data_IF_495802406317
#
_entry.id   IF_495802406317
#
_cell.length_a   1.000
_cell.length_b   1.000
_cell.length_c   1.000
_cell.angle_alpha   90.00
_cell.angle_beta   90.00
_cell.angle_gamma   90.00
#
_symmetry.space_group_name_H-M   'P 1'
#
loop_
_entity.id
_entity.type
_entity.pdbx_description
1 polymer ?
#
# COMPACT_ATOMS: atom_id res chain seq x y z
N UNK A 1 -20.03 -7.78 -7.14
CA UNK A 1 -19.43 -6.61 -6.80
C UNK A 1 -19.35 -5.96 -8.14
N UNK A 2 -20.35 -5.02 -8.41
CA UNK A 2 -20.83 -4.02 -9.61
C UNK A 2 -19.08 -3.13 -9.65
N UNK A 3 -19.14 -3.23 -10.82
CA UNK A 3 -17.23 -2.14 -11.06
C UNK A 3 -18.00 -1.06 -11.77
N UNK A 4 -19.05 -0.43 -11.10
CA UNK A 4 -20.18 0.62 -11.20
C UNK A 4 -20.57 1.67 -9.46
N UNK A 5 -19.79 0.75 -8.70
CA UNK A 5 -19.91 1.42 -7.38
C UNK A 5 -18.43 2.52 -7.25
N UNK A 6 -19.02 3.73 -7.11
CA UNK A 6 -17.78 4.83 -7.01
C UNK A 6 -17.76 5.11 -5.65
N UNK A 7 -18.79 4.44 -4.73
CA UNK A 7 -18.50 4.83 -3.11
C UNK A 7 -17.35 5.00 -2.68
N UNK A 8 -17.15 5.56 -1.76
CA UNK A 8 -15.99 6.00 -0.71
C UNK A 8 -15.33 4.56 -0.28
N UNK A 9 -14.07 4.12 -0.53
CA UNK A 9 -13.32 3.37 -0.10
C UNK A 9 -13.62 1.86 -1.09
N UNK A 10 -14.40 2.08 -2.04
CA UNK A 10 -15.30 0.66 -2.44
C UNK A 10 -13.64 0.41 -3.70
N UNK A 11 -13.45 -0.83 -3.91
CA UNK A 11 -12.23 -1.50 -4.18
C UNK A 11 -12.43 -1.64 -5.76
N UNK A 12 -11.44 -1.58 -6.79
CA UNK A 12 -11.85 -1.32 -7.98
C UNK A 12 -10.63 -2.27 -8.47
N UNK A 13 -9.51 -2.48 -8.25
CA UNK A 13 -8.96 -3.57 -8.68
C UNK A 13 -7.43 -3.68 -7.46
N UNK A 14 -7.07 -4.93 -7.51
CA UNK A 14 -6.08 -5.60 -6.77
C UNK A 14 -4.76 -6.64 -7.39
N UNK A 15 -3.60 -5.56 -7.70
CA UNK A 15 -2.63 -6.07 -8.77
C UNK A 15 -1.56 -6.99 -8.19
N UNK A 16 -1.10 -7.83 -7.97
CA UNK A 16 0.12 -8.50 -7.56
C UNK A 16 1.49 -7.52 -8.17
N UNK A 17 2.12 -7.13 -7.39
CA UNK A 17 3.42 -6.80 -7.54
C UNK A 17 4.47 -7.56 -7.42
N UNK A 18 4.31 -8.52 -6.33
CA UNK A 18 5.66 -9.50 -6.22
C UNK A 18 5.08 -9.88 -5.36
N UNK A 19 6.20 -11.25 -4.89
CA UNK A 19 6.21 -12.15 -3.85
C UNK A 19 7.63 -12.57 -2.97
N UNK A 20 7.83 -12.10 -1.97
CA UNK A 20 9.62 -11.97 -2.01
C UNK A 20 9.95 -12.94 -0.37
N UNK A 21 11.04 -13.49 -0.35
CA UNK A 21 11.07 -14.48 0.65
C UNK A 21 11.68 -13.64 1.87
N UNK A 22 11.33 -14.28 3.47
CA UNK A 22 12.11 -13.44 4.39
C UNK A 22 13.57 -13.81 3.51
N UNK A 23 14.65 -14.38 3.52
CA UNK A 23 15.46 -14.72 3.55
C UNK A 23 15.65 -13.70 2.70
N UNK A 24 15.47 -13.62 1.20
CA UNK A 24 15.62 -12.97 0.05
C UNK A 24 15.88 -11.58 0.51
N UNK A 25 14.50 -10.78 1.27
CA UNK A 25 14.48 -9.47 1.96
C UNK A 25 15.85 -9.16 3.35
N UNK A 26 15.80 -10.31 4.02
CA UNK A 26 17.33 -10.02 4.68
C UNK A 26 18.27 -9.78 4.07
N UNK A 27 18.69 -10.44 2.90
CA UNK A 27 19.89 -10.52 2.01
C UNK A 27 20.05 -9.15 1.45
N UNK A 28 18.71 -8.51 0.78
CA UNK A 28 18.30 -7.20 0.25
C UNK A 28 19.18 -6.06 1.11
N UNK A 29 18.73 -6.18 2.41
CA UNK A 29 18.83 -5.28 3.20
C UNK A 29 20.70 -5.46 3.77
N UNK A 30 21.10 -6.24 3.58
CA UNK A 30 22.66 -6.43 3.61
C UNK A 30 23.71 -5.78 2.54
N UNK A 31 22.79 -6.34 0.81
CA UNK A 31 23.32 -5.56 0.08
C UNK A 31 23.31 -4.11 -0.25
N UNK A 32 21.75 -3.38 0.16
CA UNK A 32 21.64 -1.94 0.00
C UNK A 32 22.31 -0.95 1.70
N UNK A 33 22.93 -1.81 2.05
CA UNK A 33 23.90 -1.48 3.19
C UNK A 33 23.62 -0.46 4.32
N UNK A 34 21.70 -1.05 4.49
CA UNK A 34 20.85 -0.18 5.18
C UNK A 34 21.73 0.03 6.55
N UNK A 35 21.88 1.29 7.32
CA UNK A 35 22.79 1.45 8.82
C UNK A 35 22.05 0.39 9.92
N UNK A 36 20.91 0.31 9.84
CA UNK A 36 20.00 -0.48 11.07
C UNK A 36 19.13 -1.40 10.59
N UNK A 37 19.55 -2.47 10.81
CA UNK A 37 18.57 -3.49 10.07
C UNK A 37 17.49 -3.40 11.16
N UNK A 38 16.36 -4.36 10.25
CA UNK A 38 15.12 -4.58 10.81
C UNK A 38 15.11 -6.15 10.24
N UNK A 39 14.27 -6.52 11.51
CA UNK A 39 13.73 -7.88 11.66
C UNK A 39 12.49 -8.11 10.93
N UNK A 40 12.81 -9.45 9.78
CA UNK A 40 12.11 -10.07 8.70
C UNK A 40 11.93 -11.61 9.27
N UNK A 41 10.55 -11.59 9.54
CA UNK A 41 10.64 -12.90 10.11
C UNK A 41 9.60 -13.78 9.11
N UNK A 42 8.81 -13.19 8.26
CA UNK A 42 8.36 -13.19 7.15
C UNK A 42 8.70 -13.22 5.91
N UNK A 43 8.30 -13.41 4.76
CA UNK A 43 8.14 -13.42 3.46
C UNK A 43 7.12 -12.34 3.17
N UNK A 44 6.61 -11.74 2.12
CA UNK A 44 5.72 -10.51 2.04
C UNK A 44 5.05 -11.11 0.73
N UNK A 45 4.18 -10.40 0.12
CA UNK A 45 3.38 -10.24 -0.90
C UNK A 45 2.88 -9.10 -0.89
N UNK A 46 3.14 -8.06 -2.42
CA UNK A 46 2.66 -6.98 -2.46
C UNK A 46 2.05 -6.83 -3.35
N UNK A 47 0.69 -5.85 -2.92
CA UNK A 47 -0.17 -5.40 -4.09
C UNK A 47 -0.40 -4.06 -4.49
N UNK A 48 -0.29 -3.67 -5.69
CA UNK A 48 -1.52 -2.46 -5.56
C UNK A 48 -2.75 -2.76 -5.46
N UNK A 49 -3.19 -1.94 -4.85
CA UNK A 49 -4.79 -1.20 -5.23
C UNK A 49 -5.07 0.02 -5.63
N UNK A 50 -6.38 -0.07 -6.37
CA UNK A 50 -7.27 0.88 -6.76
C UNK A 50 -8.42 0.95 -6.15
N UNK A 51 -8.76 2.07 -5.60
CA UNK A 51 -9.79 2.04 -4.98
C UNK A 51 -10.24 3.72 -5.01
N UNK A 52 -11.89 3.78 -4.90
CA UNK A 52 -12.81 5.24 -4.49
C UNK A 52 -12.30 6.13 -3.56
N UNK A 53 -11.57 7.19 -3.57
CA UNK A 53 -11.98 8.23 -2.62
C UNK A 53 -12.07 9.45 -3.20
N UNK A 54 -12.11 10.74 -2.25
CA UNK A 54 -12.57 11.78 -3.00
C UNK A 54 -11.61 12.75 -2.30
N UNK A 55 -11.81 13.97 -3.63
CA UNK A 55 -11.36 15.48 -3.13
C UNK A 55 -12.45 16.29 -3.39
N UNK A 56 -11.93 17.23 -2.14
CA UNK A 56 -13.39 18.06 -1.81
C UNK A 56 -14.89 17.72 -2.57
N UNK A 57 -15.24 16.45 -1.94
CA UNK A 57 -16.36 15.90 -2.27
C UNK A 57 -16.74 15.04 -3.56
N UNK A 58 -15.92 15.35 -4.29
CA UNK A 58 -15.76 14.70 -5.98
C UNK A 58 -15.18 13.35 -5.71
N UNK A 59 -15.32 11.89 -6.19
CA UNK A 59 -14.97 10.75 -6.53
C UNK A 59 -13.51 10.56 -7.31
N UNK A 60 -12.83 10.19 -6.72
CA UNK A 60 -11.33 10.54 -7.08
C UNK A 60 -10.60 9.06 -7.23
N UNK A 61 -10.17 8.69 -8.55
CA UNK A 61 -9.12 7.06 -8.41
C UNK A 61 -7.90 7.01 -7.89
N UNK A 62 -7.71 6.67 -6.46
CA UNK A 62 -6.37 6.52 -6.17
C UNK A 62 -5.72 5.21 -5.74
N UNK A 63 -4.10 5.07 -5.95
CA UNK A 63 -3.68 3.92 -5.57
C UNK A 63 -2.89 3.93 -4.44
N UNK A 64 -2.66 2.71 -4.09
CA UNK A 64 -1.60 2.06 -2.68
C UNK A 64 -1.12 1.10 -2.78
N UNK A 65 0.08 0.90 -1.91
CA UNK A 65 0.43 -0.24 -1.75
C UNK A 65 -0.46 -1.59 -0.48
N UNK A 66 -0.70 -2.30 -1.07
CA UNK A 66 -0.74 -3.50 0.73
C UNK A 66 0.03 -4.55 0.43
N UNK A 67 0.79 -4.50 1.81
CA UNK A 67 1.38 -6.02 2.55
C UNK A 67 1.42 -6.58 3.34
N UNK A 68 1.12 -7.92 2.32
CA UNK A 68 0.90 -9.05 3.62
C UNK A 68 1.66 -10.22 3.91
N UNK A 69 1.98 -10.68 4.99
CA UNK A 69 2.81 -11.08 5.56
C UNK A 69 2.71 -12.26 4.63
N UNK A 70 3.44 -13.51 4.42
CA UNK A 70 3.43 -15.04 4.18
C UNK A 70 2.99 -15.68 4.81
N UNK A 71 2.37 -16.84 4.93
CA UNK A 71 1.68 -17.27 6.60
C UNK A 71 1.99 -17.47 7.47
N UNK A 72 0.90 -16.06 7.84
CA UNK A 72 0.98 -15.36 8.86
C UNK A 72 -0.03 -14.72 8.59
N UNK A 73 -1.36 -14.31 9.75
CA UNK A 73 -2.25 -14.12 10.02
C UNK A 73 -2.33 -12.52 10.53
N UNK A 74 -1.81 -11.57 9.97
CA UNK A 74 -1.50 -10.46 10.70
C UNK A 74 -2.76 -9.56 11.27
N UNK A 75 -2.57 -9.61 12.53
CA UNK A 75 -3.15 -9.02 13.80
C UNK A 75 -3.49 -7.84 13.87
N UNK A 76 -2.50 -6.89 13.13
CA UNK A 76 -2.33 -5.37 13.27
C UNK A 76 -2.09 -4.60 11.87
N UNK A 77 -2.45 -3.55 11.28
CA UNK A 77 -2.01 -2.66 10.57
C UNK A 77 -0.85 -1.82 10.78
N UNK A 78 -0.46 -1.00 9.58
CA UNK A 78 0.10 -0.13 9.90
C UNK A 78 0.15 0.69 8.51
N UNK A 79 -0.33 1.95 8.59
CA UNK A 79 -0.58 2.90 7.86
C UNK A 79 0.96 3.52 7.80
N UNK A 80 1.63 3.90 6.40
CA UNK A 80 2.62 4.20 6.24
C UNK A 80 2.46 5.47 4.92
N UNK A 81 2.70 6.21 6.05
CA UNK A 81 2.50 8.13 5.06
C UNK A 81 3.68 8.17 4.10
N UNK A 82 3.65 8.27 2.71
CA UNK A 82 5.23 8.78 1.98
C UNK A 82 5.50 9.84 2.64
N UNK A 83 6.42 10.98 2.51
CA UNK A 83 7.29 12.12 2.60
C UNK A 83 6.69 12.56 1.17
N UNK A 84 7.03 13.68 0.45
CA UNK A 84 6.91 14.10 -1.01
C UNK A 84 7.79 13.45 -1.45
N UNK A 85 6.61 12.87 -2.90
CA UNK A 85 7.52 12.44 -3.82
C UNK A 85 7.58 13.50 -4.90
N UNK A 86 8.39 13.34 -5.91
CA UNK A 86 8.33 14.72 -6.85
C UNK A 86 7.47 13.92 -8.22
N UNK A 87 7.57 12.09 -8.40
CA UNK A 87 7.51 11.68 -9.56
C UNK A 87 6.10 10.73 -8.91
N UNK A 88 5.13 10.43 -10.29
CA UNK A 88 4.50 9.89 -10.11
C UNK A 88 4.85 8.43 -9.86
N UNK A 89 6.28 7.88 -10.33
CA UNK A 89 7.13 6.57 -10.81
C UNK A 89 7.40 6.47 -9.05
N UNK A 90 7.72 7.32 -8.07
CA UNK A 90 8.40 7.15 -7.08
C UNK A 90 6.91 6.76 -5.57
N UNK A 91 5.70 6.83 -6.19
CA UNK A 91 4.92 6.47 -5.42
C UNK A 91 4.81 4.89 -5.06
N UNK A 92 4.80 4.77 -3.46
CA UNK A 92 5.15 3.14 -2.63
C UNK A 92 4.57 2.13 -3.57
N UNK A 93 2.91 1.95 -4.42
CA UNK A 93 2.65 1.26 -4.76
C UNK A 93 2.85 0.68 -6.42
N UNK A 94 3.78 1.78 -7.04
CA UNK A 94 4.94 2.00 -7.90
C UNK A 94 5.83 0.35 -8.36
N UNK A 95 5.78 0.03 -6.73
CA UNK A 95 6.73 -1.08 -6.78
C UNK A 95 8.29 -1.90 -7.05
N UNK A 96 9.08 0.08 -6.92
CA UNK A 96 10.28 0.37 -6.70
C UNK A 96 10.87 0.19 -5.45
N UNK A 97 12.31 0.09 -5.27
CA UNK A 97 12.85 0.23 -3.72
C UNK A 97 12.21 0.55 -2.31
N UNK A 98 11.69 1.61 -2.67
CA UNK A 98 10.52 2.57 -1.40
C UNK A 98 9.57 1.41 -1.30
N UNK A 99 9.21 1.25 -1.83
CA UNK A 99 7.83 0.38 -1.81
C UNK A 99 7.94 -1.03 -1.09
N UNK A 100 9.37 -2.11 -1.62
CA UNK A 100 9.67 -3.16 -1.58
C UNK A 100 10.12 -3.06 0.42
N UNK A 101 11.18 -1.52 0.65
CA UNK A 101 11.80 -1.69 1.70
C UNK A 101 10.88 -1.27 2.72
N UNK A 102 9.57 -0.64 3.20
CA UNK A 102 8.55 -0.35 3.72
C UNK A 102 7.44 -1.44 3.76
N UNK A 103 7.57 -2.57 2.80
CA UNK A 103 6.48 -3.63 2.78
C UNK A 103 8.07 -5.03 3.65
N UNK A 104 9.08 -4.63 3.59
CA UNK A 104 9.94 -5.45 4.26
C UNK A 104 9.68 -5.25 5.90
N UNK A 105 9.91 -3.73 6.03
CA UNK A 105 10.08 -3.27 7.52
C UNK A 105 8.75 -3.82 8.26
N UNK A 106 7.36 -3.15 7.76
CA UNK A 106 6.37 -3.52 8.47
C UNK A 106 5.50 -4.74 8.23
N UNK A 107 5.26 -5.55 6.76
CA UNK A 107 4.71 -6.40 6.38
C UNK A 107 6.07 -7.45 6.68
N UNK A 108 6.99 -7.87 6.32
CA UNK A 108 8.24 -8.80 7.14
C UNK A 108 8.30 -8.96 8.34
N UNK A 109 7.68 -7.64 9.02
CA UNK A 109 7.37 -8.26 10.80
C UNK A 109 6.29 -8.75 11.56
N UNK A 110 5.30 -8.78 10.18
CA UNK A 110 4.10 -9.53 10.92
C UNK A 110 2.90 -8.91 10.81
N UNK A 111 2.96 -7.45 10.08
CA UNK A 111 1.64 -6.60 10.21
C UNK A 111 1.45 -6.03 8.44
N UNK A 112 -0.17 -6.03 8.64
CA UNK A 112 -0.37 -5.46 7.57
C UNK A 112 0.12 -4.02 7.01
N UNK A 113 0.79 -3.76 5.79
CA UNK A 113 0.95 -2.18 5.50
C UNK A 113 0.49 -1.85 4.81
N UNK A 114 -0.07 -0.68 5.02
CA UNK A 114 -1.06 -0.16 3.87
C UNK A 114 -0.35 1.31 3.89
N UNK A 115 -0.16 1.73 2.60
CA UNK A 115 0.87 3.11 2.12
C UNK A 115 0.20 3.49 0.52
N UNK A 116 -0.65 4.71 1.01
CA UNK A 116 -1.86 5.59 -0.17
C UNK A 116 -0.61 6.21 -0.99
N UNK A 117 -0.87 6.00 -2.38
CA UNK A 117 0.21 7.17 -3.22
C UNK A 117 -0.28 8.26 -2.96
N UNK A 118 -1.17 8.68 -2.19
CA UNK A 118 -2.03 10.23 -2.69
C UNK A 118 -2.53 10.29 -4.03
N UNK A 119 -3.48 11.09 -4.24
CA UNK A 119 -4.77 11.36 -5.05
C UNK A 119 -3.39 11.73 -6.36
N UNK A 120 -3.43 11.61 -7.57
CA UNK A 120 -2.95 12.11 -8.60
C UNK A 120 -1.35 11.34 -8.44
N UNK A 121 -1.02 10.69 -7.64
CA UNK A 121 0.45 9.91 -7.84
C UNK A 121 0.10 8.40 -8.20
N UNK A 122 1.16 7.74 -8.30
CA UNK A 122 0.98 6.05 -9.07
C UNK A 122 0.45 6.42 -10.26
N UNK A 123 -0.97 5.22 -10.17
CA UNK A 123 -1.43 5.32 -11.47
C UNK A 123 -3.29 6.25 -11.24
N UNK A 124 -2.77 7.13 -10.74
CA UNK A 124 -4.19 7.77 -10.84
C UNK A 124 -4.12 8.88 -11.62
N UNK A 125 -5.07 9.08 -12.27
CA UNK A 125 -5.55 9.98 -13.32
C UNK A 125 -5.40 11.21 -13.00
N UNK A 126 -6.16 11.77 -11.79
CA UNK A 126 -5.93 13.23 -11.64
C UNK A 126 -4.62 13.77 -11.54
N UNK A 127 -4.72 15.55 -11.20
CA UNK A 127 -3.69 16.14 -10.63
C UNK A 127 -3.13 15.52 -9.61
N UNK A 128 -2.29 16.00 -8.54
CA UNK A 128 -1.91 15.50 -7.24
C UNK A 128 -2.28 17.04 -6.17
N UNK A 129 -2.96 17.06 -5.56
CA UNK A 129 -3.27 18.42 -4.87
C UNK A 129 -2.43 18.41 -3.86
N UNK A 130 -0.84 19.34 -3.72
CA UNK A 130 0.32 18.80 -2.59
C UNK A 130 -0.43 19.58 -1.31
N UNK A 131 0.23 19.38 -0.48
CA UNK A 131 -0.41 19.90 0.86
C UNK A 131 -2.41 20.32 0.77
N UNK A 132 -2.58 19.31 0.40
CA UNK A 132 -4.22 18.94 0.89
C UNK A 132 -4.02 18.01 2.09
N UNK A 133 -4.26 18.69 3.32
CA UNK A 133 -3.56 17.39 4.30
C UNK A 133 -4.90 16.58 4.20
N UNK A 134 -6.62 17.35 4.46
CA UNK A 134 -7.86 16.32 4.39
C UNK A 134 -7.50 14.90 3.45
N UNK A 135 -7.07 15.17 2.44
CA UNK A 135 -7.20 14.03 1.17
C UNK A 135 -5.93 12.94 1.49
N UNK A 136 -4.74 13.86 1.59
CA UNK A 136 -3.44 13.29 2.36
C UNK A 136 -2.76 12.17 3.41
N UNK A 137 -3.96 12.96 4.43
CA UNK A 137 -3.48 12.22 5.92
C UNK A 137 -5.51 11.85 6.76
N UNK A 138 -6.42 12.19 5.63
CA UNK A 138 -7.81 11.76 6.40
C UNK A 138 -8.23 10.45 5.02
N UNK A 139 -8.85 11.04 4.19
CA UNK A 139 -9.61 10.39 3.51
C UNK A 139 -9.74 9.23 2.81
N UNK A 140 -8.22 9.17 1.89
CA UNK A 140 -7.44 7.95 1.36
C UNK A 140 -7.33 7.11 1.91
N UNK A 141 -6.33 7.43 3.38
CA UNK A 141 -6.07 6.54 4.42
C UNK A 141 -7.08 5.90 5.28
N UNK A 142 -8.60 6.52 5.59
CA UNK A 142 -9.26 5.87 5.89
C UNK A 142 -10.15 4.70 5.15
N UNK A 143 -10.02 4.93 4.00
CA UNK A 143 -10.66 3.75 2.96
C UNK A 143 -9.84 2.82 2.43
N UNK A 144 -8.28 3.26 2.40
CA UNK A 144 -7.23 1.97 2.20
C UNK A 144 -7.79 0.94 3.19
N UNK A 145 -7.85 1.31 4.36
CA UNK A 145 -8.49 0.09 6.19
C UNK A 145 -9.79 -0.41 6.08
N UNK A 146 -10.52 0.14 4.80
CA UNK A 146 -11.98 -0.17 4.74
C UNK A 146 -12.40 -1.43 3.88
N UNK A 147 -10.84 -1.51 3.05
CA UNK A 147 -10.74 -2.56 2.47
C UNK A 147 -10.03 -3.31 2.90
N UNK A 148 -8.81 -3.11 3.79
CA UNK A 148 -7.58 -4.01 4.22
C UNK A 148 -8.74 -5.02 5.71
N UNK A 149 -9.67 -4.48 5.80
CA UNK A 149 -10.83 -5.29 6.76
C UNK A 149 -10.75 -6.63 5.72
N UNK A 150 -11.48 -6.46 4.61
CA UNK A 150 -12.44 -7.51 3.72
C UNK A 150 -11.00 -8.58 3.56
N UNK A 151 -9.70 -8.31 2.95
CA UNK A 151 -8.13 -9.16 2.41
C UNK A 151 -8.38 -9.84 4.14
N UNK A 152 -8.31 -10.07 5.04
CA UNK A 152 -7.70 -10.77 6.52
C UNK A 152 -9.28 -11.54 7.20
N UNK A 153 -9.99 -11.20 5.97
CA UNK A 153 -11.00 -12.57 6.15
C UNK A 153 -11.09 -13.49 5.68
N UNK A 154 -10.76 -13.32 3.98
CA UNK A 154 -10.53 -14.23 2.77
C UNK A 154 -9.36 -14.84 2.25
N UNK A 155 -7.92 -15.53 2.60
CA UNK A 155 -7.13 -15.91 2.46
C UNK A 155 -7.38 -16.47 0.89
N UNK A 156 -8.53 -17.18 0.38
CA UNK A 156 -8.66 -18.00 -0.82
C UNK A 156 -8.81 -17.74 -2.00
N UNK A 157 -9.20 -15.97 -2.59
CA UNK A 157 -9.91 -15.30 -3.22
C UNK A 157 -8.72 -14.99 -4.28
N UNK A 158 -7.65 -15.21 -3.80
CA UNK A 158 -6.57 -14.65 -5.07
C UNK A 158 -5.35 -15.93 -5.81
#
# INVERSE_FOLDING_TARGET
MSLTDKSRGSLVSVEKLGTHSALKLRLAQRVARIPKRFPVRHGIVLYRVTYWTELTGQPQLATGLLGIPKNHRARTSVMWLNGTNPTRSEAPSSGGLIGLLVGALFAGSGHLLLAPDYIGLGRGDSYHPYMHTTSTVGVAPADIVRFAGGVVTDPKRS
#
